data_IF_058149251336
#
_entry.id   IF_058149251336
#
_cell.length_a   1.000
_cell.length_b   1.000
_cell.length_c   1.000
_cell.angle_alpha   90.00
_cell.angle_beta   90.00
_cell.angle_gamma   90.00
#
_symmetry.space_group_name_H-M   'P 1'
#
loop_
_entity.id
_entity.type
_entity.pdbx_description
1 polymer ?
#
# COMPACT_ATOMS: atom_id res chain seq x y z
N UNK A 1 -33.10 55.09 -11.59
CA UNK A 1 -32.76 53.88 -11.96
C UNK A 1 -31.37 53.29 -11.26
N UNK A 2 -31.16 53.89 -10.17
CA UNK A 2 -29.72 53.53 -9.29
C UNK A 2 -30.05 52.01 -8.71
N UNK A 3 -31.40 52.01 -7.91
CA UNK A 3 -31.54 50.87 -7.43
C UNK A 3 -31.76 49.55 -7.79
N UNK A 4 -32.12 48.97 -9.08
CA UNK A 4 -32.36 47.95 -9.69
C UNK A 4 -30.92 47.28 -10.04
N UNK A 5 -29.58 47.76 -10.25
CA UNK A 5 -28.20 47.57 -10.21
C UNK A 5 -27.91 46.23 -9.05
N UNK A 6 -27.52 47.50 -7.56
CA UNK A 6 -27.52 47.14 -6.73
C UNK A 6 -28.69 45.47 -6.22
N UNK A 7 -29.65 45.33 -6.57
CA UNK A 7 -30.39 44.39 -6.20
C UNK A 7 -30.02 43.22 -7.24
N UNK A 8 -29.27 43.01 -8.18
CA UNK A 8 -28.58 42.06 -9.69
C UNK A 8 -27.55 41.56 -9.10
N UNK A 9 -26.60 42.96 -8.33
CA UNK A 9 -25.18 42.55 -7.78
C UNK A 9 -25.60 41.44 -6.32
N UNK A 10 -26.49 41.73 -5.80
CA UNK A 10 -26.67 41.38 -4.28
C UNK A 10 -27.29 39.95 -4.43
N UNK A 11 -28.04 39.96 -5.68
CA UNK A 11 -28.56 38.41 -6.54
C UNK A 11 -27.87 37.68 -6.45
N UNK A 12 -26.76 38.32 -7.47
CA UNK A 12 -25.44 37.39 -7.59
C UNK A 12 -24.14 37.31 -6.85
N UNK A 13 -24.25 38.06 -5.83
CA UNK A 13 -23.36 37.91 -4.72
C UNK A 13 -24.20 36.87 -3.42
N UNK A 14 -25.29 37.02 -3.46
CA UNK A 14 -26.21 35.75 -2.88
C UNK A 14 -26.43 34.39 -3.18
N UNK A 15 -26.30 34.54 -4.64
CA UNK A 15 -26.39 33.01 -5.16
C UNK A 15 -25.30 32.59 -5.36
N UNK A 16 -23.94 33.27 -5.47
CA UNK A 16 -22.57 32.58 -5.42
C UNK A 16 -22.25 32.18 -3.88
N UNK A 17 -22.51 32.56 -2.93
CA UNK A 17 -22.29 32.29 -1.28
C UNK A 17 -23.03 31.27 -0.97
N UNK A 18 -24.22 30.86 -2.03
CA UNK A 18 -25.29 29.94 -1.58
C UNK A 18 -24.83 28.31 -2.35
N UNK A 19 -24.04 28.66 -3.36
CA UNK A 19 -23.56 27.78 -4.62
C UNK A 19 -22.49 26.75 -4.03
N UNK A 20 -21.67 27.06 -3.16
CA UNK A 20 -21.11 25.74 -2.27
C UNK A 20 -21.42 25.06 -1.36
N UNK A 21 -22.53 25.40 -0.75
CA UNK A 21 -23.68 24.37 -0.03
C UNK A 21 -24.49 23.77 -0.71
N UNK A 22 -24.79 24.09 -1.96
CA UNK A 22 -25.66 23.02 -2.87
C UNK A 22 -24.50 22.17 -3.52
N UNK A 23 -23.51 22.55 -3.50
CA UNK A 23 -22.23 21.50 -4.35
C UNK A 23 -21.99 20.77 -3.37
N UNK A 24 -22.09 20.67 -2.14
CA UNK A 24 -21.51 19.83 -1.04
C UNK A 24 -22.70 19.23 -1.01
N UNK A 25 -23.76 19.28 -1.28
CA UNK A 25 -24.58 18.22 -1.39
C UNK A 25 -25.12 17.65 -2.71
N UNK A 26 -24.39 17.88 -3.85
CA UNK A 26 -24.88 16.82 -4.97
C UNK A 26 -24.01 15.60 -4.64
N UNK A 27 -24.54 14.67 -5.31
CA UNK A 27 -23.96 13.55 -4.80
C UNK A 27 -22.64 13.38 -5.49
N UNK A 28 -21.55 13.07 -4.38
CA UNK A 28 -20.36 12.81 -4.63
C UNK A 28 -20.11 11.71 -6.08
N UNK A 29 -19.32 11.55 -6.92
CA UNK A 29 -19.06 11.06 -7.89
C UNK A 29 -18.82 9.28 -7.55
N UNK A 30 -20.61 8.75 -7.10
CA UNK A 30 -20.36 7.43 -6.71
C UNK A 30 -19.47 6.37 -8.06
N UNK A 31 -18.50 6.18 -7.69
CA UNK A 31 -17.88 4.81 -8.46
C UNK A 31 -18.90 4.30 -8.49
N UNK A 32 -19.12 3.39 -9.56
CA UNK A 32 -20.09 1.76 -9.97
C UNK A 32 -19.90 1.11 -8.62
N UNK A 33 -20.60 0.97 -8.12
CA UNK A 33 -20.12 0.13 -7.09
C UNK A 33 -20.79 -1.76 -7.70
N UNK A 34 -19.83 -3.00 -7.22
CA UNK A 34 -20.52 -3.61 -7.86
C UNK A 34 -19.76 -4.28 -8.98
N UNK A 35 -18.43 -3.64 -9.49
CA UNK A 35 -17.53 -3.76 -10.94
C UNK A 35 -16.46 -5.13 -10.61
N UNK A 36 -16.79 -5.00 -9.17
CA UNK A 36 -15.53 -6.59 -8.99
C UNK A 36 -14.32 -5.92 -8.83
N UNK A 37 -13.74 -4.90 -9.28
CA UNK A 37 -12.71 -3.78 -8.86
C UNK A 37 -11.96 -3.76 -7.45
N UNK A 38 -11.00 -3.45 -6.78
CA UNK A 38 -11.12 -3.28 -5.83
C UNK A 38 -11.07 -1.78 -5.11
N UNK A 39 -12.56 -1.74 -4.47
CA UNK A 39 -12.68 -0.20 -4.40
C UNK A 39 -11.48 0.54 -3.29
N UNK A 40 -10.49 1.25 -3.65
CA UNK A 40 -9.64 1.63 -2.74
C UNK A 40 -8.65 2.48 -3.95
N UNK A 41 -7.80 3.71 -3.25
CA UNK A 41 -6.86 4.44 -4.34
C UNK A 41 -5.95 3.15 -4.23
N UNK A 42 -5.12 3.56 -5.59
CA UNK A 42 -3.92 3.26 -6.19
C UNK A 42 -3.17 2.23 -5.36
N UNK A 43 -2.67 3.35 -4.39
CA UNK A 43 -1.81 2.72 -2.96
C UNK A 43 -2.66 1.84 -2.08
N UNK A 44 -3.60 1.59 -2.00
CA UNK A 44 -4.33 0.72 -1.43
C UNK A 44 -4.07 -0.82 -2.04
N UNK A 45 -4.61 -0.83 -3.51
CA UNK A 45 -4.51 -2.08 -4.37
C UNK A 45 -3.33 -2.74 -4.16
N UNK A 46 -1.95 -1.93 -4.40
CA UNK A 46 -0.52 -2.04 -4.61
C UNK A 46 -0.09 -2.50 -3.03
N UNK A 47 -0.85 -1.92 -1.71
CA UNK A 47 -0.62 -2.68 -0.58
C UNK A 47 -0.73 -3.78 -0.67
N UNK A 48 -2.20 -4.05 -0.98
CA UNK A 48 -3.00 -5.61 -0.88
C UNK A 48 -2.42 -6.73 -1.37
N UNK A 49 -1.52 -6.59 -2.18
CA UNK A 49 -1.21 -7.09 -3.60
C UNK A 49 0.43 -7.51 -2.94
N UNK A 50 1.35 -6.33 -2.60
CA UNK A 50 2.16 -6.67 -1.67
C UNK A 50 2.03 -7.45 -0.41
N UNK A 51 1.12 -7.43 0.63
CA UNK A 51 0.73 -7.85 1.59
C UNK A 51 0.66 -9.45 1.33
N UNK A 52 -0.18 -9.70 0.39
CA UNK A 52 -0.13 -11.19 -0.30
C UNK A 52 1.03 -11.81 -0.40
N UNK A 53 1.94 -11.21 -1.50
CA UNK A 53 3.20 -11.65 -1.76
C UNK A 53 4.11 -11.71 -0.65
N UNK A 54 4.01 -10.96 0.56
CA UNK A 54 4.90 -10.60 1.74
C UNK A 54 4.59 -12.01 2.50
N UNK A 55 2.82 -12.25 2.63
CA UNK A 55 2.55 -13.52 3.49
C UNK A 55 3.32 -14.79 2.56
N UNK A 56 3.14 -15.08 1.45
CA UNK A 56 3.48 -16.05 0.23
C UNK A 56 5.35 -16.45 0.82
N UNK A 57 5.68 -14.96 0.56
CA UNK A 57 7.43 -15.36 0.81
C UNK A 57 7.83 -15.83 2.08
N UNK A 58 6.92 -15.64 3.15
CA UNK A 58 7.78 -15.07 4.76
C UNK A 58 7.28 -17.09 4.87
N UNK A 59 6.23 -17.60 4.16
CA UNK A 59 5.58 -18.67 4.35
C UNK A 59 7.02 -20.09 3.90
N UNK A 60 7.17 -19.52 2.25
CA UNK A 60 8.29 -20.18 1.80
C UNK A 60 9.70 -19.94 2.19
N UNK A 61 9.65 -19.07 3.01
CA UNK A 61 10.93 -18.42 3.79
C UNK A 61 10.92 -19.96 4.65
N UNK A 62 10.14 -19.78 5.93
CA UNK A 62 10.02 -20.88 7.00
C UNK A 62 10.48 -21.77 6.85
N UNK A 63 9.95 -22.49 5.44
CA UNK A 63 9.69 -23.90 4.70
C UNK A 63 11.19 -23.91 4.56
N UNK A 64 11.72 -23.09 3.69
CA UNK A 64 13.40 -23.00 3.21
C UNK A 64 14.15 -23.09 4.34
N UNK A 65 13.64 -22.87 5.41
CA UNK A 65 14.81 -22.67 6.68
C UNK A 65 14.98 -23.80 7.25
N UNK A 66 13.45 -24.37 7.74
CA UNK A 66 12.96 -25.82 8.25
C UNK A 66 13.85 -26.73 7.53
N UNK A 67 14.02 -27.06 5.94
CA UNK A 67 14.45 -27.92 5.20
C UNK A 67 16.09 -27.36 5.57
N UNK A 68 16.53 -26.59 5.73
CA UNK A 68 18.15 -26.22 5.49
C UNK A 68 18.64 -26.60 6.88
N UNK A 69 17.81 -26.51 7.69
CA UNK A 69 17.83 -27.22 8.91
C UNK A 69 17.95 -28.88 9.12
N UNK A 70 16.85 -29.26 8.73
CA UNK A 70 17.24 -30.77 8.52
C UNK A 70 17.97 -31.26 8.27
N UNK A 71 18.52 -30.76 7.08
CA UNK A 71 19.61 -31.17 6.04
C UNK A 71 21.02 -31.27 6.83
N UNK A 72 21.12 -29.74 7.37
CA UNK A 72 22.57 -29.62 8.31
C UNK A 72 22.86 -30.71 9.85
N UNK A 73 21.41 -31.47 9.65
CA UNK A 73 21.31 -32.26 11.19
C UNK A 73 21.86 -33.32 10.37
N UNK A 74 21.25 -33.94 9.63
CA UNK A 74 21.26 -35.31 8.70
C UNK A 74 22.82 -35.91 8.23
N UNK A 75 23.20 -34.57 8.10
CA UNK A 75 24.78 -34.47 6.67
C UNK A 75 25.75 -35.48 7.77
N UNK A 76 25.66 -35.70 8.60
CA UNK A 76 26.37 -37.17 9.69
C UNK A 76 28.01 -36.83 9.58
N UNK A 77 28.38 -35.73 9.07
CA UNK A 77 29.45 -35.16 9.26
C UNK A 77 30.35 -34.95 7.49
N UNK A 78 29.74 -35.24 6.60
CA UNK A 78 30.00 -34.85 5.45
C UNK A 78 30.14 -33.38 5.02
N UNK A 79 31.20 -33.13 4.36
CA UNK A 79 31.26 -32.33 4.48
C UNK A 79 30.78 -31.31 2.80
N UNK A 80 30.37 -31.85 1.86
CA UNK A 80 29.51 -31.37 0.92
C UNK A 80 27.88 -31.09 1.65
N UNK A 81 27.71 -31.94 2.19
CA UNK A 81 26.26 -31.97 2.64
C UNK A 81 26.12 -30.80 3.58
N UNK A 82 26.97 -30.72 4.36
CA UNK A 82 27.24 -29.63 5.61
C UNK A 82 27.44 -28.12 4.89
N UNK A 83 28.20 -28.17 4.11
CA UNK A 83 28.50 -26.92 2.71
C UNK A 83 27.05 -26.35 2.23
N UNK A 84 26.42 -27.34 1.57
CA UNK A 84 24.83 -27.13 1.01
C UNK A 84 24.11 -26.76 1.76
N UNK A 85 23.94 -27.46 3.15
CA UNK A 85 23.00 -26.98 4.46
C UNK A 85 23.10 -25.86 4.69
N UNK A 86 24.50 -25.42 4.82
CA UNK A 86 24.82 -23.54 5.18
C UNK A 86 24.28 -22.90 3.88
N UNK A 87 24.73 -23.07 2.92
CA UNK A 87 24.08 -22.07 2.09
C UNK A 87 22.75 -21.89 1.57
N UNK A 88 21.96 -23.18 1.81
CA UNK A 88 20.43 -23.22 1.34
C UNK A 88 20.20 -22.83 2.70
N UNK A 89 20.60 -22.64 3.87
CA UNK A 89 20.41 -21.91 5.36
C UNK A 89 20.49 -20.39 5.42
N UNK A 90 21.93 -20.02 4.43
CA UNK A 90 22.03 -18.78 4.31
C UNK A 90 20.82 -18.10 3.38
N UNK A 91 20.71 -18.65 2.12
CA UNK A 91 19.63 -17.86 1.06
C UNK A 91 18.16 -18.20 1.55
N UNK A 92 17.84 -18.97 2.73
CA UNK A 92 16.83 -19.19 3.22
C UNK A 92 16.42 -17.45 4.11
N UNK A 93 17.72 -17.37 4.85
CA UNK A 93 17.72 -15.97 5.84
C UNK A 93 18.02 -14.67 5.02
N UNK A 94 18.53 -14.68 3.63
CA UNK A 94 18.79 -13.60 3.06
C UNK A 94 17.38 -13.15 2.45
N UNK A 95 16.59 -14.73 1.93
CA UNK A 95 15.33 -14.20 1.38
C UNK A 95 14.34 -13.71 2.47
N UNK A 96 14.25 -13.69 2.86
CA UNK A 96 13.05 -13.15 4.75
C UNK A 96 13.88 -12.11 4.54
N UNK A 97 15.25 -11.52 4.98
CA UNK A 97 15.71 -10.33 5.12
C UNK A 97 15.50 -9.44 3.91
N UNK A 98 15.66 -9.60 2.65
CA UNK A 98 14.91 -9.03 1.60
C UNK A 98 13.43 -8.93 1.50
N UNK A 99 12.78 -9.78 2.18
CA UNK A 99 11.26 -9.24 2.67
C UNK A 99 10.93 -8.47 3.40
N UNK A 100 11.93 -8.00 4.54
CA UNK A 100 11.43 -7.06 5.34
C UNK A 100 11.75 -5.89 4.84
N UNK A 101 13.54 -5.59 4.09
CA UNK A 101 13.45 -4.63 3.29
C UNK A 101 12.29 -3.82 2.79
N UNK A 102 12.03 -4.67 1.78
CA UNK A 102 11.11 -4.60 0.98
C UNK A 102 9.92 -3.37 1.49
N UNK A 103 9.32 -3.89 3.08
CA UNK A 103 8.51 -3.42 3.61
C UNK A 103 8.78 -1.77 4.23
N UNK A 104 9.92 -1.56 4.52
CA UNK A 104 10.93 -0.31 4.99
C UNK A 104 10.58 0.36 3.63
N UNK A 105 11.00 0.22 2.63
CA UNK A 105 11.03 0.59 1.49
C UNK A 105 9.76 1.22 0.88
N UNK A 106 8.79 0.75 0.53
CA UNK A 106 7.79 1.30 0.68
C UNK A 106 7.44 2.16 1.58
N UNK A 107 7.19 1.97 2.88
CA UNK A 107 6.98 2.80 3.90
C UNK A 107 7.64 4.27 3.83
N UNK A 108 8.80 4.22 3.29
CA UNK A 108 9.99 5.39 2.90
C UNK A 108 9.41 5.98 2.03
N UNK A 109 8.56 5.04 0.62
CA UNK A 109 8.53 5.93 -0.49
C UNK A 109 6.76 5.98 -0.05
N UNK A 110 6.25 6.09 0.66
CA UNK A 110 4.89 6.48 1.05
C UNK A 110 5.63 7.94 2.09
N UNK A 111 6.32 7.97 2.77
CA UNK A 111 6.32 9.20 3.41
C UNK A 111 7.03 10.14 2.75
N UNK A 112 7.84 9.75 1.47
CA UNK A 112 8.21 10.99 0.63
C UNK A 112 7.31 11.01 -0.37
N UNK A 113 6.27 10.40 -0.73
CA UNK A 113 5.24 10.74 -1.62
C UNK A 113 4.26 11.49 -0.96
N UNK A 114 3.93 10.62 0.22
CA UNK A 114 2.72 11.47 0.80
C UNK A 114 3.19 12.75 1.95
N UNK A 115 3.95 13.37 1.24
CA UNK A 115 4.42 15.09 1.66
C UNK A 115 3.13 15.78 0.84
N UNK A 116 2.41 16.42 2.47
CA UNK A 116 1.29 17.27 2.01
C UNK A 116 -0.07 16.50 2.16
N UNK A 117 -0.68 16.01 3.11
CA UNK A 117 -1.86 16.44 3.37
C UNK A 117 -1.43 17.47 4.75
N UNK A 118 -1.29 18.52 4.26
CA UNK A 118 -1.00 19.20 5.48
C UNK A 118 -2.15 19.69 5.47
N UNK A 119 -3.68 19.29 5.99
CA UNK A 119 -4.67 20.17 6.25
C UNK A 119 -4.17 21.24 7.15
N UNK A 120 -3.86 22.12 6.32
CA UNK A 120 -4.21 23.68 6.73
C UNK A 120 -5.90 23.49 7.35
#
# INVERSE_FOLDING_TARGET
MKNKIKSLASACALTMMVLPALVSAAPAFQAPTGTGLPEGSITGIITNVMNWLLMLVGIIGVIGFAISGILYMTAAGDEGRLGSAKSAMTFSIIGVIVAIIGVVVIKAAQGLLGGTNSSF
#
